data_IF_965910969201
#
_entry.id   IF_965910969201
#
_cell.length_a   1.000
_cell.length_b   1.000
_cell.length_c   1.000
_cell.angle_alpha   90.00
_cell.angle_beta   90.00
_cell.angle_gamma   90.00
#
_symmetry.space_group_name_H-M   'P 1'
#
loop_
_entity.id
_entity.type
_entity.pdbx_description
1 polymer ?
#
# COMPACT_ATOMS: atom_id res chain seq x y z
N UNK A 1 -2.22 8.87 27.19
CA UNK A 1 -2.24 8.65 26.81
C UNK A 1 -1.93 7.54 26.30
N UNK A 2 -1.87 7.22 25.90
CA UNK A 2 -1.65 7.11 25.72
C UNK A 2 -2.00 6.65 24.75
N UNK A 3 -1.54 6.10 25.07
CA UNK A 3 -1.38 5.70 23.98
C UNK A 3 -2.66 6.16 22.84
N UNK A 4 -2.59 7.21 22.73
CA UNK A 4 -3.62 7.20 21.32
C UNK A 4 -2.92 6.60 19.97
N UNK A 5 -2.14 5.57 20.12
CA UNK A 5 -1.03 5.33 19.13
C UNK A 5 -2.26 4.50 17.86
N UNK A 6 -2.52 4.28 17.34
CA UNK A 6 -3.13 3.62 16.30
C UNK A 6 -2.62 2.16 16.31
N UNK A 7 -3.23 1.05 16.39
CA UNK A 7 -2.97 -0.21 16.44
C UNK A 7 -2.54 -0.76 15.11
N UNK A 8 -1.20 -1.31 15.22
CA UNK A 8 -0.54 -1.37 13.80
C UNK A 8 -1.18 -3.48 13.58
N UNK A 9 -2.37 -2.96 12.49
CA UNK A 9 -3.08 -4.18 12.17
C UNK A 9 -2.18 -5.37 11.58
N UNK A 10 -2.96 -6.96 11.61
CA UNK A 10 -2.11 -7.68 10.67
C UNK A 10 -3.40 -8.04 9.63
N UNK A 11 -3.19 -8.62 8.54
CA UNK A 11 -4.30 -9.08 7.83
C UNK A 11 -3.81 -10.45 7.44
N UNK A 12 -5.26 -11.29 7.16
CA UNK A 12 -5.27 -12.83 7.31
C UNK A 12 -5.35 -12.58 5.69
N UNK A 13 -4.15 -13.24 5.01
CA UNK A 13 -3.69 -13.59 3.62
C UNK A 13 -3.48 -15.31 3.33
N UNK A 14 -4.61 -15.96 2.42
CA UNK A 14 -4.11 -16.93 1.76
C UNK A 14 -3.38 -16.97 0.70
N UNK A 15 -2.52 -17.55 0.75
CA UNK A 15 -1.83 -18.16 -0.60
C UNK A 15 -2.07 -18.57 -1.73
N UNK A 16 -1.98 -17.89 -2.50
CA UNK A 16 -1.95 -18.43 -3.99
C UNK A 16 -1.75 -19.41 -4.54
N UNK A 17 -0.43 -20.08 -4.09
CA UNK A 17 0.26 -21.14 -4.31
C UNK A 17 -0.31 -22.66 -3.86
N UNK A 18 -0.46 -22.74 -2.53
CA UNK A 18 -0.37 -23.55 -1.34
C UNK A 18 -1.70 -23.07 -0.45
N UNK A 19 -2.22 -22.43 -0.63
CA UNK A 19 -4.02 -22.52 0.10
C UNK A 19 -3.66 -21.78 1.16
N UNK A 20 -2.61 -21.95 1.92
CA UNK A 20 -2.91 -21.62 3.87
C UNK A 20 -3.03 -19.83 4.17
N UNK A 21 -3.84 -19.95 5.42
CA UNK A 21 -3.81 -18.86 5.28
C UNK A 21 -2.66 -18.50 6.29
N UNK A 22 -2.16 -17.08 5.93
CA UNK A 22 -0.90 -16.88 6.44
C UNK A 22 -1.50 -15.09 7.46
N UNK A 23 -0.60 -15.00 8.82
CA UNK A 23 -1.24 -13.53 9.16
C UNK A 23 0.14 -13.04 8.10
N UNK A 24 -0.26 -11.82 7.93
CA UNK A 24 0.67 -10.77 7.40
C UNK A 24 0.68 -9.80 8.11
N UNK A 25 1.74 -9.02 9.01
CA UNK A 25 1.94 -7.75 9.92
C UNK A 25 1.99 -6.87 8.39
N UNK A 26 1.72 -5.71 9.05
CA UNK A 26 0.97 -4.64 8.70
C UNK A 26 2.60 -3.81 8.18
N UNK A 27 3.51 -3.46 9.28
CA UNK A 27 4.70 -3.61 9.30
C UNK A 27 5.70 -5.23 9.72
N UNK A 28 6.66 -4.68 9.15
CA UNK A 28 7.71 -5.84 9.06
C UNK A 28 8.83 -5.48 8.55
N UNK A 29 10.23 -5.89 8.66
CA UNK A 29 11.14 -5.52 8.21
C UNK A 29 11.94 -6.20 7.28
N UNK A 30 11.04 -7.60 6.53
CA UNK A 30 11.20 -8.25 5.63
C UNK A 30 9.85 -8.57 4.65
N UNK A 31 9.83 -8.95 3.38
CA UNK A 31 8.93 -9.34 2.46
C UNK A 31 8.33 -10.56 3.29
N UNK A 32 6.53 -10.56 3.59
CA UNK A 32 5.83 -11.47 3.85
C UNK A 32 6.10 -12.72 3.07
N UNK A 33 6.25 -13.80 3.08
CA UNK A 33 5.86 -15.26 2.68
C UNK A 33 5.22 -16.43 3.67
N UNK A 34 5.07 -16.97 2.43
CA UNK A 34 4.30 -17.96 3.06
C UNK A 34 4.67 -18.67 4.07
N UNK A 35 4.12 -19.74 5.27
CA UNK A 35 4.64 -19.93 6.36
C UNK A 35 5.14 -21.34 6.19
N UNK A 36 3.70 -22.02 4.76
CA UNK A 36 4.32 -23.36 4.43
C UNK A 36 5.19 -23.89 3.11
N UNK A 37 4.73 -22.94 1.61
CA UNK A 37 5.42 -23.15 1.06
C UNK A 37 6.68 -21.52 0.79
N UNK A 38 6.45 -20.79 0.95
CA UNK A 38 7.67 -19.38 1.32
C UNK A 38 7.54 -18.98 0.02
N UNK A 39 6.46 -18.76 -0.92
CA UNK A 39 6.47 -18.04 -2.24
C UNK A 39 6.08 -16.47 -1.14
N UNK A 40 6.66 -15.69 -1.92
CA UNK A 40 5.88 -13.95 -1.16
C UNK A 40 4.47 -13.99 -1.10
N UNK A 41 4.12 -13.29 -0.21
CA UNK A 41 2.79 -13.05 -0.19
C UNK A 41 2.33 -11.01 -0.66
N UNK A 42 1.25 -11.60 -0.98
CA UNK A 42 0.64 -10.22 -1.41
C UNK A 42 0.78 -9.44 -0.14
N UNK A 43 0.84 -7.54 -0.57
CA UNK A 43 1.04 -6.94 1.31
C UNK A 43 0.74 -5.60 1.03
N UNK A 44 -0.16 -5.84 1.52
CA UNK A 44 -1.21 -4.91 1.62
C UNK A 44 -1.91 -4.59 2.64
N UNK A 45 -1.58 -3.31 2.98
CA UNK A 45 -1.83 -2.18 4.44
C UNK A 45 -2.63 -1.23 4.24
N UNK A 46 -3.42 -0.79 5.85
CA UNK A 46 -4.04 0.69 5.81
C UNK A 46 -2.82 1.30 6.95
N UNK A 47 -2.93 2.58 6.54
CA UNK A 47 -1.88 3.83 7.46
C UNK A 47 -2.75 4.68 7.45
N UNK A 48 -2.46 5.21 8.75
CA UNK A 48 -2.78 6.96 8.98
C UNK A 48 -1.66 7.39 9.60
N UNK A 49 -2.29 8.93 10.06
CA UNK A 49 -1.15 9.73 10.29
C UNK A 49 -0.01 9.49 11.35
N UNK A 50 -0.25 8.17 12.49
CA UNK A 50 0.28 7.42 13.25
C UNK A 50 0.98 6.32 13.55
N UNK A 51 0.63 5.65 11.77
CA UNK A 51 1.35 4.72 11.35
C UNK A 51 2.08 4.71 10.39
N UNK A 52 1.89 5.84 9.64
CA UNK A 52 2.62 5.19 7.94
C UNK A 52 4.17 5.65 8.50
N UNK A 53 5.01 6.14 8.86
CA UNK A 53 6.56 5.97 9.51
C UNK A 53 6.65 4.58 9.41
N UNK A 54 6.31 3.40 10.23
CA UNK A 54 6.38 2.09 10.04
C UNK A 54 5.86 1.26 9.21
N UNK A 55 4.89 1.92 8.87
CA UNK A 55 4.01 1.15 7.84
C UNK A 55 4.67 1.14 6.36
N UNK A 56 4.97 2.39 5.87
CA UNK A 56 5.11 2.94 4.41
C UNK A 56 6.97 3.31 4.25
N UNK A 57 6.97 4.51 5.48
CA UNK A 57 8.69 4.85 5.31
C UNK A 57 9.33 3.57 5.20
N UNK A 58 9.64 2.98 6.64
CA UNK A 58 10.43 2.00 7.03
C UNK A 58 10.26 0.74 6.01
N UNK A 59 9.67 0.35 4.90
CA UNK A 59 9.91 -0.39 4.38
C UNK A 59 10.77 -0.56 2.95
N UNK A 60 11.30 -1.83 3.21
CA UNK A 60 12.44 -1.91 2.55
C UNK A 60 12.12 -2.21 1.06
N UNK A 61 11.16 -2.22 0.71
CA UNK A 61 10.77 -2.47 -0.84
C UNK A 61 9.83 -1.46 -1.60
N UNK A 62 9.97 -0.84 -2.41
CA UNK A 62 9.38 0.00 -2.67
C UNK A 62 7.73 -0.03 -2.66
N UNK A 63 6.98 0.98 -2.21
CA UNK A 63 5.90 1.02 -1.72
C UNK A 63 4.97 2.16 -2.62
N UNK A 64 3.65 1.41 -3.03
CA UNK A 64 2.72 1.96 -3.66
C UNK A 64 1.77 2.16 -2.68
N UNK A 65 1.39 4.11 -2.64
CA UNK A 65 0.64 4.38 -1.59
C UNK A 65 -0.62 4.96 -2.32
N UNK A 66 -1.69 4.85 -1.66
CA UNK A 66 -3.15 4.99 -2.17
C UNK A 66 -3.95 5.89 -1.21
N UNK A 67 -3.39 7.04 -1.58
CA UNK A 67 -3.90 8.39 -0.91
C UNK A 67 -5.45 8.19 -1.67
N UNK A 68 -6.89 8.09 -0.91
CA UNK A 68 -7.93 8.02 -1.24
C UNK A 68 -9.26 8.72 -0.23
N UNK A 69 -10.46 8.59 -0.30
CA UNK A 69 -11.33 8.90 0.49
C UNK A 69 -13.00 8.03 0.03
N UNK A 70 -13.61 7.59 1.50
CA UNK A 70 -14.48 7.21 0.99
C UNK A 70 -15.89 7.65 -0.04
N UNK A 71 -15.80 9.21 -0.20
CA UNK A 71 -16.75 9.74 -1.21
C UNK A 71 -16.18 9.76 -2.33
N UNK A 72 -15.09 9.02 -3.00
CA UNK A 72 -14.18 9.54 -3.80
C UNK A 72 -14.92 7.93 -4.91
N UNK A 73 -16.21 8.45 -5.68
CA UNK A 73 -15.78 7.11 -6.78
C UNK A 73 -14.75 6.91 -7.80
N UNK A 74 -13.77 7.52 -8.37
CA UNK A 74 -12.81 7.04 -8.84
C UNK A 74 -11.71 6.08 -8.31
N UNK A 75 -11.52 6.72 -6.82
CA UNK A 75 -11.16 5.79 -5.53
C UNK A 75 -11.13 4.15 -5.88
N UNK A 76 -12.67 3.92 -5.99
CA UNK A 76 -13.52 2.46 -6.18
C UNK A 76 -13.15 1.62 -6.91
N UNK A 77 -12.76 2.78 -8.02
CA UNK A 77 -12.59 1.97 -9.68
C UNK A 77 -11.06 1.57 -9.73
N UNK A 78 -10.14 2.25 -9.22
CA UNK A 78 -9.15 1.59 -8.63
C UNK A 78 -8.44 0.88 -8.05
N UNK A 79 -8.96 0.91 -6.68
CA UNK A 79 -8.72 0.20 -5.64
C UNK A 79 -8.67 -0.86 -5.99
N UNK A 80 -9.51 -2.16 -6.63
CA UNK A 80 -9.10 -3.26 -7.41
C UNK A 80 -8.18 -3.51 -8.11
N UNK A 81 -7.94 -2.73 -8.99
CA UNK A 81 -6.91 -2.40 -9.66
C UNK A 81 -5.34 -2.98 -8.97
N UNK A 82 -4.52 -1.65 -7.69
CA UNK A 82 -3.81 -1.54 -7.35
C UNK A 82 -3.63 -3.26 -6.62
N UNK A 83 -4.78 -3.53 -5.82
CA UNK A 83 -4.72 -4.85 -5.13
C UNK A 83 -4.78 -6.03 -6.03
N UNK A 84 -4.91 -5.98 -7.05
CA UNK A 84 -4.38 -7.11 -8.32
C UNK A 84 -2.95 -6.82 -8.29
N UNK A 85 -2.52 -5.24 -8.65
CA UNK A 85 -1.23 -5.60 -8.66
C UNK A 85 -0.48 -5.80 -7.78
N UNK A 86 -1.03 -5.94 -5.93
CA UNK A 86 -0.13 -6.12 -5.38
C UNK A 86 0.24 -7.69 -5.11
N UNK A 87 -1.26 -8.10 -5.67
CA UNK A 87 -0.91 -10.06 -5.81
C UNK A 87 0.06 -10.48 -7.12
N UNK A 88 -0.43 -9.74 -7.97
CA UNK A 88 0.69 -10.12 -9.06
C UNK A 88 2.66 -9.33 -8.90
N UNK A 89 2.29 -8.33 -8.23
CA UNK A 89 4.00 -7.82 -7.79
C UNK A 89 4.29 -8.42 -6.59
N UNK A 90 3.53 -9.21 -6.03
CA UNK A 90 4.17 -9.60 -4.44
C UNK A 90 5.52 -10.17 -4.25
N UNK A 91 6.10 -9.77 -3.13
CA UNK A 91 7.67 -9.44 -2.93
C UNK A 91 8.14 -8.51 -3.80
N UNK A 92 7.67 -7.61 -4.71
CA UNK A 92 8.10 -6.78 -5.15
C UNK A 92 8.10 -4.91 -4.84
N UNK A 93 6.28 -5.22 -4.32
CA UNK A 93 5.97 -4.15 -3.86
C UNK A 93 5.32 -3.95 -2.34
N UNK A 94 5.32 -3.23 -1.96
CA UNK A 94 3.95 -3.29 -0.66
C UNK A 94 2.85 -1.79 -0.98
N UNK A 95 1.46 -2.28 -1.04
CA UNK A 95 0.53 -1.37 -1.48
C UNK A 95 0.31 -1.01 0.00
N UNK A 96 0.06 0.38 0.18
CA UNK A 96 -0.48 1.13 1.61
C UNK A 96 -1.23 1.86 1.06
N UNK A 97 -2.65 1.83 1.86
CA UNK A 97 -3.72 2.14 1.54
C UNK A 97 -3.98 3.55 2.78
N UNK A 98 -3.90 5.15 2.17
CA UNK A 98 -4.29 5.72 3.64
C UNK A 98 -5.56 6.41 3.24
N UNK A 99 -6.41 6.12 4.10
CA UNK A 99 -8.05 7.51 3.86
C UNK A 99 -7.15 8.48 4.13
N UNK A 100 -7.71 9.46 3.34
CA UNK A 100 -7.25 10.90 3.29
C UNK A 100 -8.20 11.75 4.57
N UNK A 101 -9.14 11.50 4.46
CA UNK A 101 -10.36 11.83 5.98
C UNK A 101 -10.03 11.21 7.36
N UNK A 102 -9.09 10.33 7.46
CA UNK A 102 -8.70 10.08 8.78
C UNK A 102 -7.06 10.28 9.14
N UNK A 103 -6.55 11.09 7.42
CA UNK A 103 -5.31 11.30 7.75
C UNK A 103 -5.15 12.32 7.20
N UNK A 104 -5.13 13.81 7.85
CA UNK A 104 -5.54 15.17 7.69
C UNK A 104 -3.35 15.52 7.71
N UNK A 105 -2.62 15.40 8.44
CA UNK A 105 -1.56 15.32 7.97
C UNK A 105 -0.84 14.45 7.29
N UNK A 106 -1.07 13.65 6.55
CA UNK A 106 -0.76 13.11 5.36
C UNK A 106 -0.99 13.60 4.56
N UNK A 107 -2.74 14.23 4.12
CA UNK A 107 -2.75 14.88 3.05
C UNK A 107 -1.95 15.85 2.77
N UNK A 108 -2.18 16.97 3.87
CA UNK A 108 -1.28 17.93 3.84
C UNK A 108 0.06 18.12 3.58
N UNK A 109 0.77 17.13 4.19
CA UNK A 109 2.05 16.67 3.80
C UNK A 109 2.39 16.19 2.35
N UNK A 110 1.41 15.52 1.78
CA UNK A 110 1.91 15.03 0.32
C UNK A 110 0.76 16.10 -0.58
N UNK A 111 0.62 17.16 -0.17
CA UNK A 111 0.04 17.81 -0.69
C UNK A 111 -1.18 17.35 -1.45
N UNK A 112 -2.61 16.96 -0.92
CA UNK A 112 -3.28 15.92 -1.42
C UNK A 112 -4.72 16.84 -1.89
N UNK A 113 -4.67 16.97 -3.13
CA UNK A 113 -6.03 17.87 -3.58
C UNK A 113 -6.78 17.61 -4.56
N UNK A 114 -6.90 16.26 -4.83
CA UNK A 114 -7.11 15.27 -5.40
C UNK A 114 -7.32 13.75 -5.53
N UNK A 115 -8.37 12.94 -5.35
CA UNK A 115 -8.41 11.59 -4.70
C UNK A 115 -9.07 10.86 -6.54
N UNK A 116 -8.18 9.99 -6.61
CA UNK A 116 -6.96 9.21 -5.86
C UNK A 116 -5.54 9.87 -6.41
N UNK A 117 -4.68 9.79 -5.53
CA UNK A 117 -3.41 10.63 -5.75
C UNK A 117 -2.69 9.13 -4.97
N UNK A 118 -1.67 8.70 -6.30
CA UNK A 118 -0.65 7.81 -6.35
C UNK A 118 0.81 8.32 -5.71
N UNK A 119 1.30 7.51 -5.02
CA UNK A 119 2.96 7.62 -4.92
C UNK A 119 3.33 6.43 -5.00
N UNK A 120 5.29 6.83 -5.28
CA UNK A 120 5.59 5.67 -4.96
C UNK A 120 7.22 6.12 -4.02
N UNK A 121 6.81 5.21 -3.16
CA UNK A 121 8.23 5.48 -2.32
C UNK A 121 8.79 4.26 -2.55
N UNK A 122 10.50 4.86 -2.27
CA UNK A 122 11.37 3.99 -2.08
C UNK A 122 12.32 4.58 -1.15
N UNK A 123 12.56 3.54 0.33
CA UNK A 123 13.20 4.16 1.36
C UNK A 123 13.01 5.32 1.81
N UNK A 124 11.51 5.87 2.01
CA UNK A 124 10.79 6.69 2.67
C UNK A 124 10.76 7.92 1.48
N UNK A 125 11.46 7.74 0.82
CA UNK A 125 11.11 8.96 -0.64
C UNK A 125 10.42 8.96 -1.34
N UNK A 126 9.53 9.95 -1.92
CA UNK A 126 8.70 9.76 -3.19
C UNK A 126 9.66 10.32 -4.42
N UNK A 127 9.30 8.94 -5.09
CA UNK A 127 10.05 8.92 -6.37
C UNK A 127 9.07 9.10 -7.91
N UNK A 128 7.94 9.05 -7.57
CA UNK A 128 6.83 9.01 -8.23
C UNK A 128 5.52 9.34 -7.86
N UNK A 129 4.69 10.51 -8.72
CA UNK A 129 3.26 10.58 -8.35
C UNK A 129 2.56 10.85 -9.18
N UNK A 130 1.46 10.28 -9.26
CA UNK A 130 0.36 10.33 -10.27
C UNK A 130 -0.85 10.49 -9.71
N UNK A 131 -1.36 11.62 -10.02
CA UNK A 131 -3.54 11.99 -10.28
C UNK A 131 -4.10 11.57 -10.99
N UNK A 132 -5.27 10.92 -10.26
CA UNK A 132 -6.46 10.33 -10.76
C UNK A 132 -6.06 8.77 -11.24
N UNK A 133 -7.30 8.04 -11.25
CA UNK A 133 -6.94 6.88 -11.83
C UNK A 133 -6.87 6.17 -13.23
N UNK A 134 -6.06 5.38 -13.04
CA UNK A 134 -5.70 4.68 -14.07
C UNK A 134 -5.92 3.45 -14.17
N UNK A 135 -6.67 3.19 -15.65
CA UNK A 135 -6.81 1.60 -15.93
C UNK A 135 -5.73 0.99 -15.40
N UNK A 136 -6.12 -0.57 -15.47
CA UNK A 136 -5.20 -1.30 -14.82
C UNK A 136 -3.79 -1.90 -15.56
N UNK A 137 -4.29 -1.38 -16.97
CA UNK A 137 -2.81 -1.91 -17.96
C UNK A 137 -1.92 0.02 -17.71
N UNK A 138 -2.19 0.99 -17.24
CA UNK A 138 -1.43 2.09 -17.41
C UNK A 138 -1.17 2.17 -16.33
N UNK A 139 -1.62 1.70 -15.15
CA UNK A 139 -1.26 1.56 -13.47
C UNK A 139 -0.19 0.67 -13.45
N UNK A 140 -0.14 -0.65 -14.38
CA UNK A 140 0.87 -1.62 -14.22
C UNK A 140 2.40 -1.33 -14.69
N UNK A 141 2.10 -0.03 -15.95
CA UNK A 141 3.02 0.28 -17.19
C UNK A 141 3.77 1.47 -15.89
N UNK A 142 2.98 2.37 -15.07
CA UNK A 142 3.13 2.83 -14.19
C UNK A 142 4.36 2.61 -13.54
N UNK A 143 3.75 1.62 -12.49
CA UNK A 143 4.53 0.94 -11.24
C UNK A 143 6.06 0.40 -11.82
N UNK A 144 5.55 -0.01 -12.86
CA UNK A 144 6.89 -1.18 -13.32
C UNK A 144 7.66 -0.30 -14.20
N UNK A 145 7.55 0.91 -14.46
CA UNK A 145 8.03 2.04 -14.89
C UNK A 145 8.90 2.28 -13.61
N UNK A 146 8.58 2.71 -12.54
CA UNK A 146 8.67 3.32 -11.15
C UNK A 146 10.06 1.93 -10.54
N UNK A 147 10.04 0.87 -11.17
CA UNK A 147 10.58 -0.22 -9.79
C UNK A 147 11.90 -0.13 -11.40
N UNK A 148 11.77 0.50 -12.06
CA UNK A 148 12.83 -0.19 -13.28
C UNK A 148 14.18 0.68 -12.97
#
# INVERSE_FOLDING_TARGET
MQGNKEAIAAALVRCEHCGRTNRVPAAATGIPRCGNCHQPLPWIADAGDGTFAEIAEAATIPVVVDLWAPWCAPCRMVSPALERLARDLAGRIKLVKVNIDEAPQLAQRFDVHAVPTLLILRKGEVTARQAGALPLPALRAWVEHALA
#
